data_IF_948311006509
#
_entry.id   IF_948311006509
#
_cell.length_a   1.000
_cell.length_b   1.000
_cell.length_c   1.000
_cell.angle_alpha   90.00
_cell.angle_beta   90.00
_cell.angle_gamma   90.00
#
_symmetry.space_group_name_H-M   'P 1'
#
loop_
_entity.id
_entity.type
_entity.pdbx_description
1 polymer ?
#
# COMPACT_ATOMS: atom_id res chain seq x y z
N UNK A 1 -15.71 -4.29 -26.95
CA UNK A 1 -14.70 -5.43 -26.56
C UNK A 1 -14.54 -6.02 -25.49
N UNK A 2 -15.08 -7.09 -25.13
CA UNK A 2 -14.50 -7.57 -23.83
C UNK A 2 -13.36 -7.69 -23.71
N UNK A 3 -12.73 -7.58 -22.27
CA UNK A 3 -11.32 -7.65 -21.95
C UNK A 3 -11.06 -8.88 -21.16
N UNK A 4 -9.91 -9.02 -21.82
CA UNK A 4 -9.68 -10.88 -21.11
C UNK A 4 -8.95 -10.35 -19.98
N UNK A 5 -9.30 -10.78 -18.68
CA UNK A 5 -8.17 -10.44 -17.53
C UNK A 5 -6.80 -11.26 -17.31
N UNK A 6 -7.03 -12.31 -17.81
CA UNK A 6 -5.67 -12.95 -18.43
C UNK A 6 -4.68 -11.84 -18.82
N UNK A 7 -4.76 -11.30 -20.01
CA UNK A 7 -4.31 -10.18 -20.90
C UNK A 7 -4.01 -9.21 -20.11
N UNK A 8 -5.36 -8.72 -19.78
CA UNK A 8 -4.81 -7.82 -18.87
C UNK A 8 -3.62 -7.39 -17.96
N UNK A 9 -3.60 -9.02 -16.99
CA UNK A 9 -2.66 -9.12 -16.52
C UNK A 9 -1.17 -9.15 -16.73
N UNK A 10 -1.01 -9.73 -17.87
CA UNK A 10 0.05 -9.68 -18.58
C UNK A 10 0.55 -8.73 -18.93
N UNK A 11 -0.34 -8.00 -19.65
CA UNK A 11 -0.13 -6.29 -20.19
C UNK A 11 0.18 -5.42 -19.02
N UNK A 12 -0.17 -5.81 -17.48
CA UNK A 12 0.01 -4.82 -16.82
C UNK A 12 1.50 -5.15 -15.90
N UNK A 13 1.93 -6.51 -16.10
CA UNK A 13 3.16 -6.85 -15.47
C UNK A 13 4.31 -6.71 -16.81
N UNK A 14 3.79 -6.60 -18.09
CA UNK A 14 4.55 -6.19 -19.23
C UNK A 14 4.58 -4.82 -19.83
N UNK A 15 3.92 -4.16 -19.83
CA UNK A 15 3.27 -2.43 -20.02
C UNK A 15 3.05 -1.45 -19.80
N UNK A 16 3.25 -1.90 -18.33
CA UNK A 16 2.34 -0.93 -17.55
C UNK A 16 3.80 0.34 -16.88
N UNK A 17 3.69 1.52 -16.52
CA UNK A 17 4.27 2.27 -16.14
C UNK A 17 5.73 1.69 -15.13
N UNK A 18 6.78 1.53 -14.86
CA UNK A 18 7.66 0.92 -14.15
C UNK A 18 7.15 -0.34 -13.64
N UNK A 19 6.93 -1.42 -14.56
CA UNK A 19 6.53 -2.46 -14.67
C UNK A 19 7.87 -3.23 -14.12
N UNK A 20 9.14 -2.89 -14.69
CA UNK A 20 10.69 -3.46 -14.32
C UNK A 20 10.70 -3.16 -12.38
N UNK A 21 10.14 -2.38 -11.82
CA UNK A 21 10.17 -2.28 -10.49
C UNK A 21 9.21 -3.48 -9.55
N UNK A 22 8.27 -2.97 -10.38
CA UNK A 22 7.16 -4.31 -10.05
C UNK A 22 7.68 -5.59 -9.87
N UNK A 23 8.45 -5.88 -11.17
CA UNK A 23 8.69 -6.87 -11.51
C UNK A 23 9.80 -7.81 -10.12
N UNK A 24 10.37 -6.65 -9.94
CA UNK A 24 11.69 -6.36 -9.35
C UNK A 24 11.17 -6.79 -7.80
N UNK A 25 10.04 -6.35 -7.41
CA UNK A 25 9.35 -6.23 -6.05
C UNK A 25 8.89 -7.51 -5.71
N UNK A 26 8.06 -8.05 -7.30
CA UNK A 26 7.65 -9.55 -6.64
C UNK A 26 8.46 -10.86 -6.70
N UNK A 27 9.66 -10.42 -7.38
CA UNK A 27 10.93 -11.77 -7.35
C UNK A 27 11.68 -11.46 -6.37
N UNK A 28 11.72 -10.39 -5.76
CA UNK A 28 11.87 -10.35 -3.63
C UNK A 28 10.91 -10.96 -2.92
N UNK A 29 9.85 -10.72 -3.22
CA UNK A 29 8.43 -11.30 -2.17
C UNK A 29 8.97 -12.85 -2.72
N UNK A 30 8.77 -13.51 -4.12
CA UNK A 30 9.07 -14.92 -3.94
C UNK A 30 10.13 -15.51 -3.81
N UNK A 31 11.27 -14.70 -3.37
CA UNK A 31 12.55 -14.73 -3.29
C UNK A 31 12.37 -15.25 -1.18
N UNK A 32 12.04 -13.71 -1.07
CA UNK A 32 11.68 -13.72 0.57
C UNK A 32 10.68 -15.24 1.16
N UNK A 33 9.79 -15.43 0.55
CA UNK A 33 8.79 -16.78 0.67
C UNK A 33 9.88 -17.72 0.58
N UNK A 34 10.38 -18.18 -0.34
CA UNK A 34 11.25 -19.43 -0.54
C UNK A 34 12.37 -19.39 0.49
N UNK A 35 12.48 -18.34 0.97
CA UNK A 35 13.91 -18.37 1.99
C UNK A 35 12.89 -18.80 3.17
N UNK A 36 11.36 -18.22 3.37
CA UNK A 36 10.59 -18.62 4.64
C UNK A 36 10.14 -20.22 4.73
N UNK A 37 9.94 -20.77 3.72
CA UNK A 37 9.43 -22.09 3.37
C UNK A 37 10.73 -23.15 3.39
N UNK A 38 11.93 -22.37 3.42
CA UNK A 38 13.09 -23.48 3.54
C UNK A 38 13.43 -23.39 4.68
N UNK A 39 13.52 -22.26 5.81
CA UNK A 39 14.40 -22.28 7.07
C UNK A 39 13.45 -22.29 8.53
N UNK A 40 11.58 -22.38 7.98
CA UNK A 40 10.06 -22.17 8.91
C UNK A 40 9.42 -22.85 8.32
N UNK A 41 9.59 -24.44 8.70
CA UNK A 41 8.39 -25.41 7.95
C UNK A 41 7.33 -25.34 8.70
N UNK A 42 6.72 -23.90 10.04
CA UNK A 42 5.40 -23.58 9.90
C UNK A 42 4.81 -22.32 9.51
N UNK A 43 5.72 -22.11 8.88
CA UNK A 43 5.07 -21.02 7.96
C UNK A 43 4.44 -21.55 6.72
N UNK A 44 4.90 -23.13 6.74
CA UNK A 44 3.59 -24.01 5.43
C UNK A 44 2.13 -24.02 5.79
N UNK A 45 1.93 -23.26 6.90
CA UNK A 45 0.41 -23.39 7.55
C UNK A 45 -0.27 -22.82 6.16
N UNK A 46 -1.63 -23.12 6.25
CA UNK A 46 -2.83 -22.65 5.17
C UNK A 46 -2.71 -21.32 5.67
N UNK A 47 -3.05 -20.73 7.59
CA UNK A 47 -3.37 -19.56 7.66
C UNK A 47 -1.90 -18.54 7.33
N UNK A 48 -0.68 -19.09 6.79
CA UNK A 48 0.58 -18.37 6.69
C UNK A 48 0.45 -18.01 5.06
N UNK A 49 -0.20 -19.08 4.36
CA UNK A 49 -0.16 -18.97 2.83
C UNK A 49 -1.02 -18.00 2.88
N UNK A 50 -2.48 -17.97 3.36
CA UNK A 50 -4.04 -17.04 3.28
C UNK A 50 -3.27 -15.92 3.34
N UNK A 51 -2.56 -15.15 4.68
CA UNK A 51 -2.34 -14.14 4.89
C UNK A 51 -0.82 -13.42 3.64
N UNK A 52 -0.58 -14.23 3.54
CA UNK A 52 0.70 -13.97 2.20
C UNK A 52 -0.45 -13.42 1.67
N UNK A 53 -1.06 -14.46 0.88
CA UNK A 53 -1.98 -14.10 -0.82
C UNK A 53 -2.59 -12.74 -0.52
N UNK A 54 -3.37 -12.59 0.56
CA UNK A 54 -4.04 -11.18 0.85
C UNK A 54 -3.18 -10.21 1.10
N UNK A 55 -2.25 -10.28 1.79
CA UNK A 55 -1.29 -9.23 1.72
C UNK A 55 -0.98 -8.88 0.54
N UNK A 56 -0.44 -10.06 -0.03
CA UNK A 56 0.07 -9.65 -1.63
C UNK A 56 -0.67 -8.95 -2.45
N UNK A 57 -2.40 -9.12 -2.80
CA UNK A 57 -2.55 -9.14 -3.45
C UNK A 57 -3.56 -7.86 -3.63
N UNK A 58 -3.57 -7.50 -2.21
CA UNK A 58 -3.71 -5.55 -1.69
C UNK A 58 -2.20 -4.83 -1.95
N UNK A 59 -1.05 -5.35 -2.13
CA UNK A 59 0.01 -4.86 -1.79
C UNK A 59 0.02 -4.18 -3.62
N UNK A 60 -0.40 -5.37 -4.26
CA UNK A 60 -0.53 -4.84 -5.82
C UNK A 60 -1.85 -3.97 -6.54
N UNK A 61 -2.58 -4.10 -5.03
CA UNK A 61 -3.91 -2.92 -5.31
C UNK A 61 -3.22 -1.98 -5.74
N UNK A 62 -2.42 -1.17 -4.20
CA UNK A 62 -1.90 -0.14 -3.82
C UNK A 62 -1.26 0.16 -5.16
N UNK A 63 -0.37 -0.89 -5.36
CA UNK A 63 0.73 -0.32 -6.43
C UNK A 63 0.01 0.23 -7.72
N UNK A 64 -0.88 -0.70 -8.09
CA UNK A 64 -1.38 -0.14 -9.15
C UNK A 64 -2.54 0.91 -9.08
N UNK A 65 -2.85 1.32 -8.15
CA UNK A 65 -3.42 3.07 -7.66
C UNK A 65 -2.43 4.26 -8.14
N UNK A 66 -0.71 3.56 -7.50
CA UNK A 66 -0.06 4.26 -7.30
C UNK A 66 0.39 4.84 -9.04
N UNK A 67 -0.31 4.47 -9.93
CA UNK A 67 0.21 4.18 -11.45
C UNK A 67 -0.04 5.23 -12.24
N UNK A 68 -1.00 5.24 -11.82
CA UNK A 68 -2.15 6.87 -12.95
C UNK A 68 -1.81 8.46 -12.39
N UNK A 69 -1.02 8.47 -11.52
CA UNK A 69 -0.33 9.38 -10.52
C UNK A 69 0.97 9.72 -10.82
N UNK A 70 1.80 9.14 -11.48
CA UNK A 70 2.77 9.45 -11.91
C UNK A 70 3.48 10.54 -11.77
N UNK A 71 4.56 11.28 -11.24
CA UNK A 71 5.37 12.33 -11.16
C UNK A 71 5.71 12.71 -12.71
N UNK A 72 6.33 13.64 -12.84
CA UNK A 72 6.10 14.81 -12.43
C UNK A 72 4.52 15.53 -12.48
N UNK A 73 3.44 14.89 -13.32
CA UNK A 73 2.46 15.69 -13.46
C UNK A 73 1.27 15.55 -12.72
N UNK A 74 1.23 14.19 -11.75
CA UNK A 74 0.50 13.16 -11.07
C UNK A 74 -1.12 13.08 -11.58
N UNK A 75 -0.59 13.18 -13.02
CA UNK A 75 -2.14 12.48 -14.01
C UNK A 75 -1.12 11.35 -15.19
N UNK A 76 -2.13 10.44 -15.46
CA UNK A 76 -1.99 9.53 -16.98
C UNK A 76 -2.19 10.09 -18.23
N UNK A 77 -3.03 11.43 -17.83
CA UNK A 77 -3.98 12.06 -19.32
C UNK A 77 -3.20 13.31 -19.58
N UNK A 78 -2.85 13.43 -20.38
CA UNK A 78 -2.57 14.69 -21.53
C UNK A 78 -2.91 16.17 -21.09
N UNK A 79 -4.52 15.96 -20.69
CA UNK A 79 -5.05 16.95 -20.21
C UNK A 79 -5.42 17.68 -19.34
N UNK A 80 -4.43 16.63 -18.15
CA UNK A 80 -4.70 16.95 -16.65
C UNK A 80 -5.59 16.32 -15.70
N UNK A 81 -6.77 16.08 -16.56
CA UNK A 81 -7.86 15.46 -15.77
C UNK A 81 -8.03 13.94 -15.30
N UNK A 82 -8.50 13.66 -14.31
CA UNK A 82 -8.71 12.55 -13.37
C UNK A 82 -7.68 12.34 -13.00
N UNK A 83 -6.40 13.03 -12.65
CA UNK A 83 -4.83 13.01 -11.87
C UNK A 83 -5.26 12.87 -10.73
N UNK A 84 -4.26 13.11 -9.65
CA UNK A 84 -4.66 13.25 -8.14
C UNK A 84 -5.26 14.87 -8.12
N UNK A 85 -4.88 15.78 -8.74
CA UNK A 85 -5.35 17.08 -8.65
C UNK A 85 -6.57 17.56 -8.47
N UNK A 86 -7.13 16.42 -9.62
CA UNK A 86 -8.61 16.42 -9.88
C UNK A 86 -9.29 15.60 -8.89
N UNK A 87 -9.08 14.55 -8.52
CA UNK A 87 -9.29 14.09 -6.95
C UNK A 87 -9.26 14.34 -5.46
N UNK A 88 -8.21 15.31 -5.58
CA UNK A 88 -8.09 16.33 -4.68
C UNK A 88 -9.15 17.57 -4.58
N UNK A 89 -9.37 17.70 -5.60
CA UNK A 89 -10.37 19.09 -6.10
C UNK A 89 -11.93 18.52 -5.51
N UNK A 90 -11.96 16.85 -5.76
CA UNK A 90 -13.39 16.45 -5.17
C UNK A 90 -13.53 16.44 -4.14
N UNK A 91 -12.94 16.40 -3.38
CA UNK A 91 -12.28 16.08 -1.68
C UNK A 91 -13.21 17.70 -1.20
N UNK A 92 -13.15 18.79 -1.89
CA UNK A 92 -13.53 19.95 -1.14
C UNK A 92 -15.33 20.14 -1.10
N UNK A 93 -16.11 19.37 -2.12
CA UNK A 93 -17.18 19.30 -2.16
C UNK A 93 -17.94 17.95 -1.56
N UNK A 94 -17.27 17.18 -2.04
CA UNK A 94 -17.59 15.17 -1.79
C UNK A 94 -16.86 15.10 0.05
N UNK A 95 -16.52 15.97 0.71
CA UNK A 95 -16.03 15.66 2.31
C UNK A 95 -17.21 15.59 3.03
N UNK A 96 -16.59 14.46 3.95
CA UNK A 96 -17.96 14.40 5.04
C UNK A 96 -17.99 15.51 5.99
N UNK A 97 -16.82 16.34 6.50
CA UNK A 97 -16.93 16.97 7.38
C UNK A 97 -16.65 18.34 6.95
N UNK A 98 -17.18 20.08 7.31
CA UNK A 98 -16.56 20.96 7.08
C UNK A 98 -15.25 20.91 6.66
N UNK A 99 -14.46 20.62 8.40
CA UNK A 99 -12.86 20.97 8.95
C UNK A 99 -11.94 19.88 7.34
N UNK A 100 -12.09 18.95 7.01
CA UNK A 100 -11.59 18.13 5.86
C UNK A 100 -11.83 18.85 4.76
N UNK A 101 -13.01 19.43 4.11
CA UNK A 101 -13.30 20.34 3.34
C UNK A 101 -11.75 21.22 3.17
N UNK A 102 -12.56 22.38 4.21
CA UNK A 102 -11.09 23.78 4.39
C UNK A 102 -9.71 23.39 4.33
N UNK A 103 -9.39 22.15 5.15
CA UNK A 103 -8.17 21.70 5.20
C UNK A 103 -7.68 21.32 3.81
N UNK A 104 -8.52 20.50 2.56
CA UNK A 104 -8.04 20.47 1.37
C UNK A 104 -7.90 22.01 0.63
N UNK A 105 -9.26 22.20 0.79
CA UNK A 105 -9.38 24.02 0.02
C UNK A 105 -8.05 24.83 0.50
N UNK A 106 -7.86 25.03 1.65
CA UNK A 106 -6.95 26.09 2.15
C UNK A 106 -5.73 25.99 2.08
N UNK A 107 -5.35 24.44 1.87
CA UNK A 107 -4.06 23.73 2.76
C UNK A 107 -3.46 22.65 1.68
N UNK A 108 -4.28 21.66 1.49
CA UNK A 108 -3.77 20.69 0.77
C UNK A 108 -4.06 21.40 -1.31
N UNK A 109 -4.50 21.85 -1.75
CA UNK A 109 -4.55 22.73 -3.36
C UNK A 109 -3.79 23.78 -3.45
N UNK A 110 -3.17 24.92 -2.36
CA UNK A 110 -2.53 25.69 -2.56
C UNK A 110 -1.10 25.11 -2.49
N UNK A 111 -0.72 23.72 -2.00
CA UNK A 111 0.39 23.44 -1.88
C UNK A 111 0.53 21.87 -2.44
N UNK A 112 -0.25 22.16 -3.29
CA UNK A 112 -0.17 20.90 -3.77
C UNK A 112 0.95 20.16 -4.41
N UNK A 113 1.92 21.06 -4.80
CA UNK A 113 3.35 20.19 -5.47
C UNK A 113 4.12 19.77 -3.99
N UNK A 114 3.66 20.01 -2.94
CA UNK A 114 4.11 19.32 -1.57
C UNK A 114 3.29 18.21 -1.23
N UNK A 115 2.15 18.15 -1.43
CA UNK A 115 1.26 17.77 -0.97
C UNK A 115 1.75 15.86 -1.89
N UNK A 116 1.25 16.19 -3.46
CA UNK A 116 1.42 15.28 -4.35
C UNK A 116 2.34 14.52 -4.16
N UNK A 117 4.02 14.63 -4.13
CA UNK A 117 5.00 13.85 -4.08
C UNK A 117 4.49 12.71 -2.66
N UNK A 118 4.30 13.43 -1.32
CA UNK A 118 3.95 12.87 -0.15
C UNK A 118 2.99 12.06 -0.89
N UNK A 119 1.83 12.23 -0.94
CA UNK A 119 1.11 11.00 -1.39
C UNK A 119 1.23 9.92 -2.21
N UNK A 120 1.86 10.32 -3.38
CA UNK A 120 2.69 8.96 -4.13
C UNK A 120 3.61 8.19 -3.61
N UNK A 121 4.32 8.82 -2.60
CA UNK A 121 5.34 8.08 -2.44
C UNK A 121 4.98 7.59 -0.95
N UNK A 122 4.13 7.51 -0.37
CA UNK A 122 3.22 6.96 0.68
C UNK A 122 2.43 5.73 0.61
N UNK A 123 1.68 5.66 -1.01
CA UNK A 123 0.97 4.55 -1.49
C UNK A 123 1.95 3.90 -2.02
N UNK A 124 3.07 4.01 -2.47
CA UNK A 124 3.83 3.34 -3.10
C UNK A 124 4.70 2.34 -2.27
N UNK A 125 5.24 3.06 -1.02
CA UNK A 125 5.50 2.37 0.35
C UNK A 125 4.68 1.64 0.71
N UNK A 126 3.67 1.40 0.80
CA UNK A 126 2.83 0.96 1.30
C UNK A 126 2.18 0.00 0.29
N UNK A 127 2.17 -0.58 -0.80
CA UNK A 127 2.45 -1.84 -2.03
C UNK A 127 3.63 -1.89 -1.99
N UNK A 128 4.71 -1.57 -2.28
CA UNK A 128 6.02 -2.15 -1.91
C UNK A 128 5.95 -3.09 -0.65
N UNK A 129 5.57 -2.58 0.77
CA UNK A 129 5.92 -2.96 1.69
C UNK A 129 5.37 -4.38 1.79
N UNK A 130 4.08 -4.00 1.42
CA UNK A 130 2.82 -5.10 1.67
C UNK A 130 3.24 -6.34 0.45
N UNK A 131 3.50 -5.91 -0.85
CA UNK A 131 4.19 -7.04 -1.54
C UNK A 131 5.04 -8.11 -1.17
N UNK A 132 6.46 -7.35 -0.11
CA UNK A 132 7.35 -7.69 0.22
C UNK A 132 7.33 -8.41 1.47
N UNK A 133 6.29 -7.81 2.13
CA UNK A 133 6.08 -8.08 3.53
C UNK A 133 7.05 -7.45 4.36
N UNK A 134 7.60 -6.59 4.42
CA UNK A 134 8.63 -5.58 4.97
C UNK A 134 7.83 -4.31 5.69
N UNK A 135 8.32 -4.38 6.98
CA UNK A 135 7.31 -2.91 7.70
C UNK A 135 6.22 -3.06 7.63
N UNK A 136 5.26 -4.28 7.70
CA UNK A 136 4.24 -4.35 7.54
C UNK A 136 3.32 -3.55 8.65
N UNK A 137 3.46 -3.48 9.72
CA UNK A 137 2.92 -3.39 10.89
C UNK A 137 2.95 -1.47 10.52
N UNK A 138 3.97 -0.83 10.10
CA UNK A 138 3.66 0.82 9.85
C UNK A 138 2.96 0.81 8.90
N UNK A 139 3.49 0.11 7.79
CA UNK A 139 3.06 0.50 6.49
C UNK A 139 1.13 0.37 6.42
N UNK A 140 1.03 -0.81 7.34
CA UNK A 140 -0.43 -1.07 7.17
C UNK A 140 -1.04 -0.08 7.94
N UNK A 141 -0.52 0.42 9.12
CA UNK A 141 -1.57 1.51 10.01
C UNK A 141 -1.22 2.80 8.95
N UNK A 142 0.16 3.27 8.32
CA UNK A 142 -0.84 4.39 7.34
C UNK A 142 -1.65 3.98 5.93
N UNK A 143 -1.49 2.91 5.50
CA UNK A 143 -2.43 2.49 4.48
C UNK A 143 -4.42 2.83 5.11
N UNK A 144 -4.16 2.41 6.83
CA UNK A 144 -5.47 2.34 7.24
C UNK A 144 -6.06 3.61 7.04
N UNK A 145 -5.35 4.58 7.77
CA UNK A 145 -5.22 6.02 7.84
C UNK A 145 -5.40 6.63 6.43
N UNK A 146 -4.85 6.44 5.53
CA UNK A 146 -4.54 6.87 3.97
C UNK A 146 -6.16 6.58 3.60
N UNK A 147 -6.27 5.34 3.90
CA UNK A 147 -7.99 4.99 3.49
C UNK A 147 -9.38 5.36 4.23
N UNK A 148 -8.87 5.81 5.39
CA UNK A 148 -10.13 6.59 6.24
C UNK A 148 -10.02 8.22 6.01
N UNK A 149 -9.07 8.97 5.07
CA UNK A 149 -8.75 9.87 4.91
C UNK A 149 -9.56 10.29 3.20
N UNK A 150 -9.73 8.95 2.39
CA UNK A 150 -10.03 9.22 0.94
C UNK A 150 -11.83 8.82 1.28
N UNK A 151 -11.99 7.93 2.82
CA UNK A 151 -13.40 7.72 2.22
C UNK A 151 -14.08 8.76 3.37
N UNK A 152 -12.98 9.65 4.10
CA UNK A 152 -13.82 10.85 4.94
C UNK A 152 -14.01 11.89 3.36
N UNK A 153 -12.94 12.57 2.92
CA UNK A 153 -12.73 13.10 1.93
C UNK A 153 -13.95 13.25 0.41
N UNK A 154 -14.04 11.91 0.09
CA UNK A 154 -14.82 11.75 -1.17
C UNK A 154 -15.87 10.77 -1.13
N UNK A 155 -16.72 11.22 0.48
CA UNK A 155 -18.05 10.46 1.36
C UNK A 155 -19.40 10.70 0.44
N UNK A 156 -19.30 11.86 -0.09
CA UNK A 156 -20.51 12.54 -0.44
C UNK A 156 -20.15 12.29 -2.54
N UNK A 157 -18.77 12.65 -2.60
CA UNK A 157 -18.65 12.24 -3.98
C UNK A 157 -19.28 10.77 -5.00
N UNK A 158 -20.20 11.73 -6.25
CA UNK A 158 -21.50 10.84 -6.61
C UNK A 158 -20.33 9.74 -7.36
N UNK A 159 -21.03 8.30 -7.30
CA UNK A 159 -20.67 6.93 -7.87
C UNK A 159 -19.16 6.25 -6.95
N UNK A 160 -18.92 6.64 -5.78
CA UNK A 160 -17.96 6.04 -4.76
C UNK A 160 -18.58 5.11 -3.82
N UNK A 161 -18.30 4.02 -3.96
CA UNK A 161 -18.39 2.92 -2.94
C UNK A 161 -18.31 3.00 -1.40
N UNK A 162 -18.58 3.60 -0.50
CA UNK A 162 -18.16 3.40 0.55
C UNK A 162 -17.87 2.12 1.59
N UNK A 163 -18.28 0.91 0.78
CA UNK A 163 -17.53 -0.56 1.36
C UNK A 163 -16.01 -0.83 0.73
N UNK A 164 -15.62 -0.16 -0.79
CA UNK A 164 -14.35 -0.39 -1.44
C UNK A 164 -13.26 0.27 0.23
N UNK A 165 -14.03 1.57 0.80
CA UNK A 165 -12.84 2.42 1.62
C UNK A 165 -12.61 1.13 3.17
N UNK A 166 -14.29 0.57 3.59
CA UNK A 166 -14.38 0.08 4.76
C UNK A 166 -13.56 -1.45 4.48
N UNK A 167 -13.55 -1.92 3.54
CA UNK A 167 -12.72 -3.26 3.39
C UNK A 167 -11.42 -2.77 3.33
N UNK A 168 -10.76 -2.07 2.47
CA UNK A 168 -9.82 -1.29 2.74
C UNK A 168 -8.94 -1.28 3.97
N UNK A 169 -10.35 -0.73 4.53
CA UNK A 169 -9.33 -0.13 6.26
C UNK A 169 -9.08 -1.50 6.88
N UNK A 170 -10.57 -2.45 6.62
CA UNK A 170 -10.29 -3.30 7.69
C UNK A 170 -9.48 -4.67 7.22
N UNK A 171 -9.09 -3.99 6.19
CA UNK A 171 -7.29 -5.17 5.20
C UNK A 171 -5.98 -5.01 6.47
N UNK A 172 -6.16 -3.47 5.90
CA UNK A 172 -5.23 -2.60 6.55
C UNK A 172 -5.37 -2.91 8.08
N UNK A 173 -5.88 -2.57 8.86
CA UNK A 173 -6.03 -3.29 10.60
C UNK A 173 -6.08 -4.54 10.74
N UNK A 174 -6.20 -5.50 9.82
CA UNK A 174 -6.06 -6.76 10.22
C UNK A 174 -4.62 -7.49 10.05
N UNK A 175 -3.90 -6.78 9.07
CA UNK A 175 -2.50 -6.98 8.70
C UNK A 175 -1.65 -6.34 9.82
N UNK A 176 -2.47 -5.07 10.26
CA UNK A 176 -1.35 -4.64 11.23
C UNK A 176 -1.59 -5.67 12.77
N UNK A 177 -2.87 -5.63 13.02
CA UNK A 177 -3.20 -6.52 14.38
C UNK A 177 -2.19 -8.13 13.88
N UNK A 178 -2.31 -8.59 13.03
CA UNK A 178 -2.04 -10.22 12.66
C UNK A 178 -0.44 -10.02 12.25
N UNK A 179 0.20 -9.07 12.56
CA UNK A 179 1.23 -9.06 11.91
C UNK A 179 2.01 -9.54 10.68
N UNK A 180 1.25 -9.39 9.60
CA UNK A 180 0.97 -9.95 8.53
C UNK A 180 2.20 -10.31 7.83
N UNK A 181 2.99 -9.23 7.76
CA UNK A 181 4.22 -9.21 7.51
C UNK A 181 5.23 -10.64 8.17
N UNK A 182 4.80 -11.10 8.93
CA UNK A 182 5.83 -12.36 9.73
C UNK A 182 5.11 -13.55 8.91
N UNK A 183 3.92 -13.67 8.29
CA UNK A 183 3.56 -14.73 7.27
C UNK A 183 4.65 -14.52 6.22
N UNK A 184 5.09 -15.27 5.44
CA UNK A 184 6.01 -15.84 4.95
C UNK A 184 6.46 -14.17 4.19
N UNK A 185 6.80 -13.13 4.90
CA UNK A 185 7.17 -11.41 4.71
C UNK A 185 9.08 -11.58 4.71
N UNK A 186 9.14 -10.40 4.33
CA UNK A 186 10.75 -9.98 4.91
C UNK A 186 10.61 -9.69 6.40
N UNK A 187 9.33 -9.23 7.48
CA UNK A 187 9.46 -9.11 8.59
C UNK A 187 9.87 -10.57 9.69
N UNK A 188 9.41 -11.57 8.97
CA UNK A 188 9.94 -12.71 9.33
C UNK A 188 11.23 -12.92 9.61
N UNK A 189 12.04 -12.51 8.69
CA UNK A 189 13.37 -12.70 8.17
C UNK A 189 14.15 -11.92 9.19
N UNK A 190 13.88 -10.19 9.71
CA UNK A 190 14.61 -9.41 10.30
C UNK A 190 13.91 -9.75 11.65
N UNK A 191 12.61 -10.25 12.06
CA UNK A 191 12.72 -11.23 13.26
C UNK A 191 13.52 -12.09 13.80
N UNK A 192 13.49 -12.89 12.96
CA UNK A 192 14.87 -13.98 12.93
C UNK A 192 15.96 -13.28 13.48
N UNK A 193 16.71 -12.68 12.56
CA UNK A 193 17.60 -11.91 12.97
C UNK A 193 17.74 -11.24 14.19
N UNK A 194 17.24 -10.66 14.34
CA UNK A 194 16.80 -9.58 16.01
C UNK A 194 17.11 -10.96 16.96
N UNK A 195 16.33 -11.71 17.03
CA UNK A 195 16.44 -12.89 18.02
C UNK A 195 17.63 -13.56 18.19
N UNK A 196 18.29 -13.56 16.63
CA UNK A 196 20.05 -14.27 17.04
C UNK A 196 20.76 -13.43 17.22
N UNK A 197 20.29 -12.14 17.61
CA UNK A 197 21.56 -11.36 18.50
C UNK A 197 21.37 -10.60 19.05
N UNK A 198 19.97 -11.08 20.09
CA UNK A 198 19.82 -11.42 21.60
C UNK A 198 21.03 -10.22 22.32
N UNK A 199 22.28 -10.60 22.26
CA UNK A 199 22.98 -9.93 22.84
C UNK A 199 23.49 -8.45 23.01
N UNK A 200 22.81 -7.62 22.12
CA UNK A 200 23.30 -6.38 22.31
C UNK A 200 22.34 -5.49 21.84
N UNK A 201 21.30 -5.29 22.79
CA UNK A 201 20.40 -4.41 22.42
C UNK A 201 20.45 -2.52 22.43
N UNK A 202 20.53 -2.39 21.46
CA UNK A 202 20.23 -0.96 21.32
C UNK A 202 18.79 -0.57 20.71
N UNK A 203 18.57 0.88 20.97
CA UNK A 203 17.23 1.64 20.42
C UNK A 203 16.95 1.18 19.33
N UNK A 204 17.42 1.22 18.52
CA UNK A 204 17.14 0.34 16.60
C UNK A 204 16.51 -0.63 16.98
N UNK A 205 16.84 -1.40 17.85
CA UNK A 205 16.49 -3.38 17.96
C UNK A 205 15.33 -2.92 18.32
N UNK A 206 14.76 -1.73 18.88
CA UNK A 206 13.51 -1.49 20.01
C UNK A 206 12.26 -1.24 18.78
N UNK A 207 13.05 -0.19 18.20
CA UNK A 207 12.28 0.22 16.87
C UNK A 207 11.92 -0.55 15.73
N UNK A 208 12.91 -1.14 15.11
CA UNK A 208 12.63 -2.41 13.90
C UNK A 208 11.90 -3.51 14.76
N UNK A 209 11.80 -4.01 16.06
CA UNK A 209 10.55 -4.58 16.62
C UNK A 209 9.04 -4.30 17.60
N UNK A 210 9.07 -2.93 17.16
CA UNK A 210 7.75 -2.13 16.45
C UNK A 210 6.76 -2.13 15.64
N UNK A 211 7.99 -2.14 14.14
CA UNK A 211 7.37 -1.87 13.02
C UNK A 211 7.49 -2.98 12.51
N UNK A 212 7.89 -4.27 12.57
CA UNK A 212 7.86 -5.35 12.27
C UNK A 212 6.59 -6.78 12.75
#
# INVERSE_FOLDING_TARGET
MRVNPIIDAIRFLTDSPLFYVFDLLVIASLVIVAINLQRDPAQRSIKDLSMFALRFVMGCMWWQQSLWKLPPTYTDRPDGTGGLHDWVSKMVDGAAFQIQSDFVQYIVLPHFQIFAPMVYAIEVLIGASLITGTAVRLFSLLGAAMAINLWLGLYRTPYEWPWTYVFLIAAQLLFFILDAGRSLGGDALIARRLERTHARYGLGSRILALIT
#
